data_IF_497689554674
#
_entry.id   IF_497689554674
#
_cell.length_a   1.000
_cell.length_b   1.000
_cell.length_c   1.000
_cell.angle_alpha   90.00
_cell.angle_beta   90.00
_cell.angle_gamma   90.00
#
_symmetry.space_group_name_H-M   'P 1'
#
loop_
_entity.id
_entity.type
_entity.pdbx_description
1 polymer ?
#
# COMPACT_ATOMS: atom_id res chain seq x y z
N UNK A 1 -23.85 -9.18 -3.65
CA UNK A 1 -22.55 -8.85 -2.97
C UNK A 1 -21.60 -7.89 -3.00
N UNK A 2 -22.11 -6.39 -2.36
CA UNK A 2 -21.67 -5.11 -2.90
C UNK A 2 -19.83 -5.07 -2.60
N UNK A 3 -19.45 -6.26 -2.42
CA UNK A 3 -17.56 -6.27 -1.94
C UNK A 3 -16.72 -6.06 -3.62
N UNK A 4 -17.07 -4.84 -4.14
CA UNK A 4 -16.45 -4.60 -5.35
C UNK A 4 -14.66 -5.61 -5.53
N UNK A 5 -14.71 -6.54 -5.58
CA UNK A 5 -13.43 -7.49 -5.86
C UNK A 5 -13.34 -8.13 -7.36
N UNK A 6 -12.02 -7.62 -7.65
CA UNK A 6 -11.29 -8.24 -8.79
C UNK A 6 -10.50 -9.22 -9.07
N UNK A 7 -10.72 -9.97 -9.43
CA UNK A 7 -10.02 -11.08 -9.77
C UNK A 7 -8.66 -11.46 -10.53
N UNK A 8 -7.67 -11.28 -10.47
CA UNK A 8 -6.71 -11.59 -11.29
C UNK A 8 -6.79 -13.09 -11.54
N UNK A 9 -7.35 -13.36 -12.48
CA UNK A 9 -7.18 -15.16 -12.53
C UNK A 9 -6.08 -15.82 -11.90
N UNK A 10 -5.75 -15.88 -10.51
CA UNK A 10 -4.83 -16.57 -9.58
C UNK A 10 -4.02 -16.31 -9.26
N UNK A 11 -3.70 -14.98 -9.41
CA UNK A 11 -2.49 -14.02 -9.46
C UNK A 11 -2.58 -13.47 -8.27
N UNK A 12 -3.56 -12.05 -8.41
CA UNK A 12 -3.99 -11.57 -6.96
C UNK A 12 -5.81 -10.87 -7.09
N UNK A 13 -6.39 -10.89 -5.84
CA UNK A 13 -7.63 -10.32 -5.73
C UNK A 13 -7.55 -9.18 -5.09
N UNK A 14 -8.12 -8.31 -5.57
CA UNK A 14 -8.32 -6.71 -5.42
C UNK A 14 -9.58 -6.24 -4.89
N UNK A 15 -9.56 -5.88 -3.48
CA UNK A 15 -10.74 -5.14 -2.92
C UNK A 15 -10.69 -3.88 -2.03
N UNK A 16 -11.54 -3.54 -1.43
CA UNK A 16 -11.47 -2.28 -1.10
C UNK A 16 -10.35 -2.18 0.60
N UNK A 17 -10.43 -3.82 0.71
CA UNK A 17 -9.11 -2.88 2.18
C UNK A 17 -7.82 -3.36 1.36
N UNK A 18 -7.56 -3.76 0.22
CA UNK A 18 -6.34 -4.55 -0.36
C UNK A 18 -6.08 -5.32 -1.56
N UNK A 19 -4.87 -5.90 -1.50
CA UNK A 19 -4.64 -6.90 -2.29
C UNK A 19 -4.25 -8.71 -1.95
N UNK A 20 -4.37 -8.95 -2.19
CA UNK A 20 -4.09 -10.82 -1.70
C UNK A 20 -3.68 -11.45 -2.85
N UNK A 21 -2.26 -11.83 -2.96
CA UNK A 21 -1.89 -12.40 -3.65
C UNK A 21 -1.66 -14.16 -3.64
N UNK A 22 -1.72 -14.64 -4.63
CA UNK A 22 -2.16 -15.95 -4.47
C UNK A 22 -0.90 -16.86 -3.98
N UNK A 23 0.34 -16.57 -3.72
CA UNK A 23 1.46 -16.65 -3.13
C UNK A 23 1.56 -16.81 -1.73
N UNK A 24 0.31 -16.04 -1.05
CA UNK A 24 0.30 -15.66 0.72
C UNK A 24 0.48 -14.62 0.81
N UNK A 25 1.21 -13.77 -0.16
CA UNK A 25 1.30 -12.34 0.43
C UNK A 25 -0.16 -11.59 0.70
N UNK A 26 -0.29 -10.31 1.32
CA UNK A 26 -1.25 -9.79 1.36
C UNK A 26 -1.03 -8.45 1.60
N UNK A 27 -1.17 -7.51 0.91
CA UNK A 27 -0.73 -5.72 1.14
C UNK A 27 -1.99 -5.35 1.70
N UNK A 28 -1.91 -5.23 2.72
CA UNK A 28 -3.45 -4.01 3.29
C UNK A 28 -2.80 -2.81 4.14
N UNK A 29 -2.97 -1.75 3.03
CA UNK A 29 -2.46 -0.27 3.52
C UNK A 29 -3.44 0.35 4.16
N UNK A 30 -3.28 0.70 5.51
CA UNK A 30 -4.59 1.65 5.96
C UNK A 30 -3.53 3.48 5.72
N UNK A 31 -4.06 4.47 5.59
CA UNK A 31 -3.28 5.68 5.09
C UNK A 31 -2.52 5.98 6.94
N UNK A 32 -3.93 5.85 7.95
CA UNK A 32 -4.16 6.03 9.28
C UNK A 32 -2.72 5.85 10.04
N UNK A 33 -2.54 4.66 9.45
CA UNK A 33 -1.36 3.68 10.64
C UNK A 33 0.07 4.42 9.68
N UNK A 34 0.17 5.10 8.68
CA UNK A 34 1.50 5.77 8.41
C UNK A 34 1.76 7.05 8.29
N UNK A 35 2.68 7.37 9.52
CA UNK A 35 3.34 8.53 9.95
C UNK A 35 4.29 9.00 9.00
N UNK A 36 3.35 10.25 7.99
CA UNK A 36 4.14 11.31 7.00
C UNK A 36 5.08 12.22 8.04
N UNK A 37 6.69 11.93 7.17
CA UNK A 37 7.43 12.21 7.51
C UNK A 37 7.98 13.74 6.84
N UNK A 38 9.22 13.87 6.05
CA UNK A 38 10.02 14.36 5.04
C UNK A 38 9.93 14.08 3.75
N UNK A 39 9.47 15.06 2.49
CA UNK A 39 10.02 14.65 1.69
C UNK A 39 11.24 14.39 0.64
N UNK A 40 11.03 13.10 0.01
CA UNK A 40 12.42 12.46 -0.33
C UNK A 40 13.22 13.29 -1.79
N UNK A 41 12.29 13.37 -2.31
CA UNK A 41 12.20 14.25 -4.01
C UNK A 41 11.29 14.16 -4.58
N UNK A 42 11.30 15.02 -6.00
CA UNK A 42 10.26 15.16 -6.38
C UNK A 42 10.89 14.74 -7.87
N UNK A 43 9.86 13.59 -8.50
CA UNK A 43 10.03 13.53 -10.55
C UNK A 43 8.90 13.84 -11.06
N UNK A 44 9.09 13.85 -12.68
CA UNK A 44 8.44 14.00 -13.48
C UNK A 44 6.56 14.03 -13.09
N UNK A 45 6.70 12.79 -12.41
CA UNK A 45 5.31 12.14 -12.25
C UNK A 45 5.30 11.89 -10.54
N UNK A 46 5.22 12.74 -9.94
CA UNK A 46 5.00 13.04 -8.89
C UNK A 46 6.12 12.81 -7.48
N UNK A 47 6.22 12.99 -6.17
CA UNK A 47 6.67 13.47 -5.22
C UNK A 47 7.15 11.78 -4.33
N UNK A 48 8.48 11.90 -3.69
CA UNK A 48 8.53 10.66 -2.52
C UNK A 48 8.65 10.93 -1.18
N UNK A 49 7.73 10.48 -0.45
CA UNK A 49 7.75 10.88 0.86
C UNK A 49 8.52 10.12 1.73
N UNK A 50 9.30 10.14 2.59
CA UNK A 50 9.67 9.67 3.87
C UNK A 50 8.40 8.84 4.90
N UNK A 51 7.76 7.85 4.94
CA UNK A 51 6.39 7.67 5.78
C UNK A 51 7.21 6.63 6.97
N UNK A 52 6.76 6.43 8.02
CA UNK A 52 6.89 5.61 9.43
C UNK A 52 5.29 4.59 9.44
N UNK A 53 5.92 3.56 9.15
CA UNK A 53 4.65 2.40 9.35
C UNK A 53 4.42 1.79 11.00
N UNK A 54 3.66 2.60 11.64
CA UNK A 54 3.44 2.00 12.87
C UNK A 54 3.14 0.87 13.31
N UNK A 55 2.60 -0.39 12.55
CA UNK A 55 2.72 -1.41 12.70
C UNK A 55 3.53 -2.39 13.23
N UNK A 56 4.62 -2.16 11.97
CA UNK A 56 5.71 -2.73 11.73
C UNK A 56 6.97 -2.17 12.22
N UNK A 57 6.78 -0.68 12.60
CA UNK A 57 8.04 -0.08 12.60
C UNK A 57 8.60 -0.01 11.90
N UNK A 58 8.78 0.17 10.36
CA UNK A 58 9.63 0.44 9.43
C UNK A 58 9.50 1.79 8.76
N UNK A 59 10.90 2.65 8.75
CA UNK A 59 10.30 3.50 7.85
C UNK A 59 10.79 2.88 6.07
N UNK A 60 9.59 3.36 5.31
CA UNK A 60 9.65 3.67 4.25
C UNK A 60 9.31 4.95 2.87
N UNK A 61 9.65 4.68 2.09
CA UNK A 61 9.64 5.91 1.14
C UNK A 61 8.21 5.45 0.44
N UNK A 62 7.57 6.28 0.11
CA UNK A 62 5.96 6.09 -0.21
C UNK A 62 6.21 6.74 -1.43
N UNK A 63 5.98 6.88 -2.88
CA UNK A 63 5.38 7.28 -3.71
C UNK A 63 4.28 7.40 -4.15
#
# INVERSE_FOLDING_TARGET
>A
DPSGKLNFNGKAILHADGVDFSNGNSFKINMEELKLLEELGKGQYGTVQKVYHKPTNVTMAMK
#
